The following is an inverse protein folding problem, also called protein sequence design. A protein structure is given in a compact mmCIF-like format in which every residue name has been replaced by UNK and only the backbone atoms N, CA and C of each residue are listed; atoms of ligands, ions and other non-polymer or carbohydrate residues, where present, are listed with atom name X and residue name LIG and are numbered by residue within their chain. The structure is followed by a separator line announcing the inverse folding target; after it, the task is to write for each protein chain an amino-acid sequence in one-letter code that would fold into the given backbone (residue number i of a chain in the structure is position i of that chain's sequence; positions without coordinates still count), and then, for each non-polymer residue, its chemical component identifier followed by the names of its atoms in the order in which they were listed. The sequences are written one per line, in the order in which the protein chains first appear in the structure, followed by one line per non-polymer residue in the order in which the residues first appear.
data_IF_113641087043
#
_entry.id   IF_113641087043
#
_cell.length_a   1.000
_cell.length_b   1.000
_cell.length_c   1.000
_cell.angle_alpha   90.00
_cell.angle_beta   90.00
_cell.angle_gamma   90.00
#
_symmetry.space_group_name_H-M   'P 1'
#
loop_
_entity.id
_entity.type
_entity.pdbx_description
1 polymer ?
#
# COMPACT_ATOMS: atom_id res chain seq x y z
N UNK A 1 24.97 20.91 34.37
CA UNK A 1 24.94 19.76 34.46
C UNK A 1 24.03 20.39 32.97
N UNK A 2 24.04 20.17 31.86
CA UNK A 2 23.08 20.52 30.76
C UNK A 2 22.39 19.31 30.24
N UNK A 3 21.25 19.46 30.52
CA UNK A 3 19.70 18.97 30.59
C UNK A 3 19.51 18.75 28.88
N UNK A 4 19.69 17.31 28.65
CA UNK A 4 19.33 16.83 27.11
C UNK A 4 18.20 15.94 27.21
N UNK A 5 17.17 17.20 26.56
CA UNK A 5 15.89 16.72 26.60
C UNK A 5 16.06 17.36 24.92
N UNK A 6 15.64 16.57 24.48
CA UNK A 6 16.06 16.36 22.49
C UNK A 6 14.27 16.67 22.39
N UNK A 7 14.09 17.63 22.37
CA UNK A 7 12.16 17.61 21.68
C UNK A 7 11.80 17.57 20.31
N UNK A 8 12.96 17.30 19.66
CA UNK A 8 12.80 17.47 18.22
C UNK A 8 13.04 16.04 17.48
N UNK A 9 13.43 15.16 17.93
CA UNK A 9 13.60 13.96 17.59
C UNK A 9 12.48 13.09 17.49
N UNK A 10 11.55 13.01 18.54
CA UNK A 10 10.17 12.53 18.62
C UNK A 10 9.13 12.76 18.24
N UNK A 11 8.92 13.71 17.27
CA UNK A 11 7.98 14.85 16.63
C UNK A 11 8.46 13.71 15.18
N UNK A 12 9.48 14.25 14.92
CA UNK A 12 9.67 13.79 13.16
C UNK A 12 9.53 12.03 13.49
N UNK A 13 10.13 11.24 14.54
CA UNK A 13 9.88 10.11 14.48
C UNK A 13 8.66 9.53 14.32
N UNK A 14 7.75 10.04 14.84
CA UNK A 14 6.09 9.82 15.08
C UNK A 14 5.68 10.31 13.32
N UNK A 15 6.43 11.31 12.53
CA UNK A 15 6.15 11.85 11.57
C UNK A 15 5.92 10.86 10.48
N UNK A 16 7.46 10.03 10.52
CA UNK A 16 7.92 9.12 9.93
C UNK A 16 7.19 7.61 9.85
N UNK A 17 6.76 7.58 10.99
CA UNK A 17 6.17 6.29 11.54
C UNK A 17 4.73 6.09 10.89
N UNK A 18 3.86 7.48 10.80
CA UNK A 18 2.48 7.78 10.32
C UNK A 18 2.48 7.31 9.31
N UNK A 19 3.50 7.79 8.34
CA UNK A 19 3.55 7.63 6.32
C UNK A 19 3.78 6.29 6.43
N UNK A 20 4.88 5.77 7.25
CA UNK A 20 4.92 4.10 6.86
C UNK A 20 3.95 3.40 7.13
N UNK A 21 2.94 3.61 8.22
CA UNK A 21 2.29 2.96 8.69
C UNK A 21 0.77 3.19 7.92
N UNK A 22 0.64 4.34 7.45
CA UNK A 22 -0.52 4.60 6.39
C UNK A 22 0.11 3.95 5.17
N UNK A 23 1.19 3.71 4.40
CA UNK A 23 1.37 3.31 3.86
C UNK A 23 1.24 1.63 3.24
N UNK A 24 1.52 1.22 4.72
CA UNK A 24 1.15 -0.01 4.85
C UNK A 24 -0.43 -0.69 4.56
N UNK A 25 -1.22 0.73 5.35
CA UNK A 25 -2.68 0.21 5.12
C UNK A 25 -3.33 0.11 3.96
N UNK A 26 -3.00 1.79 3.76
CA UNK A 26 -3.72 2.58 2.93
C UNK A 26 -2.60 3.28 1.83
N UNK A 27 -2.31 2.80 0.88
CA UNK A 27 -1.09 3.52 -0.41
C UNK A 27 -1.18 4.74 -0.04
N UNK A 28 -2.44 5.36 -0.91
CA UNK A 28 -2.65 6.39 -1.31
C UNK A 28 -2.83 7.32 0.16
N UNK A 29 -2.95 7.47 0.98
CA UNK A 29 -2.77 8.55 2.04
C UNK A 29 -1.76 8.78 2.89
N UNK A 30 -0.71 7.78 2.77
CA UNK A 30 0.74 7.93 2.98
C UNK A 30 1.37 9.12 2.08
N UNK A 31 0.97 9.53 0.83
CA UNK A 31 1.85 10.83 0.58
C UNK A 31 0.74 11.96 0.79
N UNK A 32 0.03 12.12 1.06
CA UNK A 32 -1.28 12.81 1.49
C UNK A 32 -0.61 13.31 2.90
N UNK A 33 -0.94 12.52 4.15
CA UNK A 33 0.26 12.82 5.32
C UNK A 33 0.96 13.21 5.23
N UNK A 34 2.28 12.36 4.72
CA UNK A 34 3.35 13.27 4.42
C UNK A 34 3.62 14.42 3.55
N UNK A 35 3.10 15.08 2.67
CA UNK A 35 2.85 16.42 2.75
C UNK A 35 2.12 17.68 3.71
N UNK A 36 1.21 16.81 4.36
CA UNK A 36 0.67 17.40 5.32
C UNK A 36 1.87 17.74 6.58
N UNK A 37 2.52 16.66 7.12
CA UNK A 37 3.61 16.14 7.95
C UNK A 37 4.84 17.80 7.40
N UNK A 38 4.84 18.40 6.27
CA UNK A 38 5.60 19.17 5.36
C UNK A 38 6.94 18.34 5.00
N UNK A 39 6.70 17.00 5.04
CA UNK A 39 8.12 15.78 4.55
C UNK A 39 8.63 16.37 3.06
N UNK A 40 10.05 16.13 3.03
CA UNK A 40 10.74 16.27 1.78
C UNK A 40 9.68 14.96 0.73
N UNK A 41 9.97 15.25 -0.28
CA UNK A 41 9.12 14.58 -1.33
C UNK A 41 10.08 13.21 -1.64
N UNK A 42 11.21 13.63 -1.77
CA UNK A 42 11.33 11.67 -1.83
C UNK A 42 11.48 10.67 -0.64
N UNK A 43 11.59 11.93 0.65
CA UNK A 43 11.40 10.93 1.59
C UNK A 43 9.86 10.34 1.84
N UNK A 44 8.68 10.83 1.42
CA UNK A 44 7.69 10.59 1.49
C UNK A 44 7.52 9.45 0.58
N UNK A 45 8.09 9.47 -0.88
CA UNK A 45 7.96 8.59 -1.68
C UNK A 45 8.66 7.42 -1.10
N UNK A 46 9.88 7.20 -0.75
CA UNK A 46 10.62 6.44 -0.03
C UNK A 46 9.84 5.63 1.11
N UNK A 47 9.47 6.24 2.31
CA UNK A 47 8.37 5.76 3.44
C UNK A 47 7.32 5.07 2.79
N UNK A 48 6.26 5.75 1.72
CA UNK A 48 5.13 4.70 1.14
C UNK A 48 5.84 3.86 0.24
N UNK A 49 6.42 3.91 -0.40
CA UNK A 49 6.64 2.68 -1.15
C UNK A 49 7.26 1.29 0.11
N UNK A 50 8.24 1.94 0.80
CA UNK A 50 8.77 0.81 1.84
C UNK A 50 7.32 0.05 2.44
N UNK A 51 6.85 1.27 3.06
CA UNK A 51 5.33 0.67 3.81
C UNK A 51 4.54 -0.48 3.38
N UNK A 52 4.28 0.28 1.75
CA UNK A 52 3.81 -1.09 0.87
C UNK A 52 4.09 -2.37 1.16
N UNK A 53 5.46 -2.26 0.68
CA UNK A 53 6.48 -3.34 0.32
C UNK A 53 6.73 -4.18 1.70
N UNK A 54 6.99 -3.34 2.60
CA UNK A 54 6.52 -4.20 3.83
C UNK A 54 4.96 -5.23 4.61
N UNK A 55 4.25 -4.72 3.66
CA UNK A 55 2.90 -5.69 4.13
C UNK A 55 2.71 -6.54 2.64
N UNK A 56 3.34 -6.23 1.58
CA UNK A 56 3.18 -7.20 0.52
C UNK A 56 4.61 -8.50 0.90
N UNK A 57 5.36 -8.36 1.68
CA UNK A 57 6.34 -8.82 2.38
C UNK A 57 5.72 -9.92 3.24
N UNK A 58 5.54 -9.40 4.25
CA UNK A 58 4.66 -9.64 5.08
C UNK A 58 3.08 -10.91 4.76
N UNK A 59 2.78 -10.69 4.24
CA UNK A 59 1.14 -11.03 3.60
C UNK A 59 1.71 -12.28 2.26
N UNK A 60 2.75 -12.30 1.60
CA UNK A 60 3.29 -13.21 0.76
C UNK A 60 3.69 -14.02 1.33
N UNK A 61 4.46 -13.73 3.10
CA UNK A 61 4.85 -14.59 2.94
C UNK A 61 4.09 -16.06 4.46
N UNK A 62 3.37 -14.82 5.21
CA UNK A 62 1.95 -15.91 5.62
C UNK A 62 0.49 -16.10 5.14
N UNK A 63 1.04 -15.78 4.03
CA UNK A 63 -0.67 -15.70 2.95
C UNK A 63 -0.98 -17.18 2.48
N UNK A 64 0.22 -18.04 2.34
CA UNK A 64 -0.41 -19.48 2.08
C UNK A 64 -1.14 -20.16 3.19
N UNK A 65 -0.22 -20.08 4.19
CA UNK A 65 -1.22 -20.56 5.64
C UNK A 65 -2.45 -19.68 5.65
N UNK A 66 -2.39 -18.49 5.60
CA UNK A 66 -3.82 -18.09 5.92
C UNK A 66 -4.90 -18.20 4.69
N UNK A 67 -4.76 -18.41 3.57
CA UNK A 67 -5.14 -18.96 2.03
C UNK A 67 -6.12 -19.87 2.56
N UNK A 68 -5.38 -20.71 3.01
CA UNK A 68 -5.61 -22.46 3.40
C UNK A 68 -6.37 -22.60 4.46
N UNK A 69 -6.39 -21.79 5.74
CA UNK A 69 -6.89 -21.69 6.92
C UNK A 69 -8.21 -20.78 6.58
N UNK A 70 -8.47 -19.92 5.80
CA UNK A 70 -9.16 -19.49 4.89
C UNK A 70 -10.53 -20.23 4.06
N UNK A 71 -9.84 -20.65 3.42
CA UNK A 71 -10.55 -22.03 2.51
C UNK A 71 -11.16 -22.49 3.49
N UNK A 72 -10.42 -23.53 4.68
CA UNK A 72 -11.74 -24.28 5.36
C UNK A 72 -12.53 -23.86 5.87
N UNK A 73 -12.47 -22.93 6.69
CA UNK A 73 -13.58 -21.61 7.04
C UNK A 73 -14.54 -21.49 6.16
N UNK A 74 -14.44 -21.53 4.65
CA UNK A 74 -15.38 -21.26 4.12
C UNK A 74 -16.10 -21.83 3.46
N UNK A 75 -15.44 -23.54 3.23
CA UNK A 75 -15.71 -25.04 2.94
C UNK A 75 -16.65 -25.25 3.91
N UNK A 76 -16.33 -25.05 5.17
CA UNK A 76 -17.20 -25.53 6.93
C UNK A 76 -18.19 -24.69 7.06
N UNK A 77 -18.62 -23.32 6.60
CA UNK A 77 -20.04 -22.72 6.27
C UNK A 77 -20.35 -22.56 5.42
N UNK A 78 -20.37 -23.28 4.43
CA UNK A 78 -20.90 -23.36 2.57
C UNK A 78 -20.62 -22.18 2.44
N UNK A 79 -20.19 -21.72 2.10
CA UNK A 79 -19.74 -19.82 1.41
C UNK A 79 -18.81 -20.35 0.08
N UNK A 80 -19.08 -19.49 -1.24
CA UNK A 80 -18.81 -19.99 -2.06
C UNK A 80 -17.20 -19.50 -1.86
N UNK A 81 -16.55 -20.13 -2.73
CA UNK A 81 -15.15 -19.93 -2.60
C UNK A 81 -14.49 -18.51 -3.28
N UNK A 82 -15.50 -17.82 -3.89
CA UNK A 82 -15.32 -17.03 -4.81
C UNK A 82 -16.29 -16.32 -4.56
N UNK A 83 -16.15 -14.68 -3.85
CA UNK A 83 -16.89 -13.74 -4.05
C UNK A 83 -17.46 -12.78 -5.48
N UNK A 84 -18.27 -12.63 -5.63
CA UNK A 84 -18.41 -11.26 -6.48
C UNK A 84 -17.53 -10.53 -6.69
N UNK A 85 -16.89 -10.37 -6.33
CA UNK A 85 -15.38 -9.34 -6.29
C UNK A 85 -14.10 -9.98 -6.60
N UNK A 86 -14.19 -11.05 -6.19
CA UNK A 86 -12.91 -12.55 -6.33
C UNK A 86 -13.21 -12.35 -7.67
N UNK A 87 -14.25 -12.90 -8.63
CA UNK A 87 -14.18 -12.97 -9.91
C UNK A 87 -14.15 -12.07 -10.91
N UNK A 88 -13.97 -10.73 -10.55
CA UNK A 88 -13.69 -9.57 -11.37
C UNK A 88 -12.06 -9.80 -11.26
N UNK A 89 -11.55 -10.00 -10.17
CA UNK A 89 -10.53 -9.78 -10.44
C UNK A 89 -9.57 -11.25 -10.94
N UNK A 90 -10.37 -12.54 -10.88
CA UNK A 90 -9.59 -13.49 -11.57
C UNK A 90 -10.25 -13.27 -13.49
N UNK A 91 -10.76 -12.33 -13.61
CA UNK A 91 -11.15 -12.23 -14.94
C UNK A 91 -10.12 -10.89 -15.34
N UNK A 92 -9.88 -9.86 -14.49
CA UNK A 92 -8.51 -9.02 -14.83
C UNK A 92 -7.06 -10.38 -14.50
N UNK A 93 -6.96 -11.07 -13.98
CA UNK A 93 -5.56 -11.60 -14.48
C UNK A 93 -5.76 -12.33 -15.45
N UNK A 94 -6.85 -13.01 -16.07
CA UNK A 94 -6.77 -13.93 -17.43
C UNK A 94 -6.62 -12.99 -18.53
N UNK A 95 -6.88 -11.52 -18.35
CA UNK A 95 -6.80 -10.65 -19.28
C UNK A 95 -5.55 -10.07 -19.12
N UNK A 96 -4.99 -9.84 -18.23
CA UNK A 96 -3.73 -8.76 -17.74
C UNK A 96 -2.59 -9.52 -16.84
N UNK A 97 -3.07 -10.81 -16.66
CA UNK A 97 -1.89 -11.43 -15.82
C UNK A 97 -1.77 -10.60 -14.33
N UNK A 98 -0.53 -10.67 -13.81
CA UNK A 98 0.33 -10.40 -12.44
C UNK A 98 0.52 -8.66 -12.91
N UNK A 99 1.03 -8.32 -13.74
CA UNK A 99 1.26 -6.77 -13.93
C UNK A 99 -0.27 -5.95 -13.38
N UNK A 100 -0.76 -6.56 -14.21
CA UNK A 100 -2.58 -5.69 -14.04
C UNK A 100 -2.79 -5.70 -12.59
N UNK A 101 -2.69 -6.72 -12.10
CA UNK A 101 -3.34 -6.75 -10.60
C UNK A 101 -2.49 -5.64 -10.01
N UNK A 102 -1.04 -5.88 -9.94
CA UNK A 102 -0.12 -5.12 -9.23
C UNK A 102 -0.59 -3.31 -10.06
N UNK A 103 -0.90 -3.31 -10.79
CA UNK A 103 -1.04 -1.58 -11.24
C UNK A 103 -2.07 -0.95 -10.48
N UNK A 104 -3.35 -2.51 -10.86
CA UNK A 104 -4.71 -1.97 -9.90
C UNK A 104 -5.09 -1.91 -8.43
N UNK A 105 -3.81 -2.47 -7.81
CA UNK A 105 -3.71 -2.66 -6.45
C UNK A 105 -3.48 -1.43 -5.94
N UNK A 106 -2.79 0.09 -5.90
CA UNK A 106 -2.65 0.89 -5.01
C UNK A 106 -4.26 1.75 -5.46
N UNK A 107 -4.72 1.76 -6.11
CA UNK A 107 -6.25 2.31 -6.81
C UNK A 107 -7.16 1.62 -6.12
N UNK A 108 -7.37 0.79 -6.14
CA UNK A 108 -8.95 -0.29 -5.92
C UNK A 108 -8.72 -1.22 -4.78
N UNK A 109 -7.51 -1.42 -4.76
CA UNK A 109 -7.53 -2.65 -3.09
C UNK A 109 -6.28 -1.96 -2.68
N UNK A 110 -6.11 -2.38 -1.36
CA UNK A 110 -4.93 -1.98 -0.55
C UNK A 110 -3.99 -3.14 -0.55
N UNK A 111 -2.88 -2.49 -0.44
CA UNK A 111 -1.42 -3.39 -0.45
C UNK A 111 -1.69 -4.96 0.45
N UNK A 112 -2.55 -4.81 1.00
CA UNK A 112 -3.35 -6.19 2.01
C UNK A 112 -4.32 -6.64 0.71
N UNK A 113 -5.03 -6.45 0.25
CA UNK A 113 -5.84 -7.16 -0.91
C UNK A 113 -5.69 -7.32 -2.10
N UNK A 114 -4.58 -6.96 -2.55
CA UNK A 114 -3.78 -7.00 -4.09
C UNK A 114 -2.89 -8.50 -3.58
N UNK A 115 -2.35 -8.00 -2.31
CA UNK A 115 -1.30 -9.28 -2.02
C UNK A 115 -2.52 -10.37 -1.75
N UNK A 116 -3.36 -11.25 -1.05
CA UNK A 116 -3.61 -12.09 -0.98
C UNK A 116 -4.27 -12.20 -2.26
N UNK A 117 -5.10 -11.68 -2.81
CA UNK A 117 -5.46 -12.05 -4.10
C UNK A 117 -4.38 -13.07 -4.72
N UNK A 118 -3.75 -12.22 -5.37
CA UNK A 118 -2.03 -12.37 -5.63
C UNK A 118 -1.74 -13.90 -5.33
N UNK A 119 -1.57 -14.26 -4.00
CA UNK A 119 -1.00 -15.73 -3.36
C UNK A 119 -2.46 -16.66 -3.47
N UNK A 120 -3.58 -16.11 -3.86
CA UNK A 120 -4.56 -17.32 -3.73
C UNK A 120 -4.75 -17.83 -4.93
N UNK A 121 -4.40 -17.01 -5.98
CA UNK A 121 -3.96 -17.40 -7.87
C UNK A 121 -3.01 -17.86 -7.48
N UNK A 122 -2.08 -18.45 -6.62
CA UNK A 122 -1.08 -19.47 -6.98
C UNK A 122 0.41 -18.64 -7.53
N UNK A 123 0.17 -17.13 -7.47
CA UNK A 123 1.78 -16.27 -7.69
C UNK A 123 2.61 -16.75 -7.18
N UNK A 124 3.98 -17.08 -7.70
CA UNK A 124 4.92 -17.10 -6.98
C UNK A 124 5.37 -15.57 -6.57
N UNK A 125 6.12 -16.45 -5.10
CA UNK A 125 6.02 -14.69 -4.31
C UNK A 125 7.54 -13.80 -4.55
N UNK A 126 8.08 -13.96 -5.73
CA UNK A 126 8.81 -13.16 -6.57
C UNK A 126 8.11 -12.49 -7.56
N UNK A 127 7.72 -12.87 -8.08
CA UNK A 127 6.87 -12.22 -9.25
C UNK A 127 5.50 -11.37 -8.93
N UNK A 128 5.43 -11.95 -7.10
CA UNK A 128 4.12 -10.77 -6.64
C UNK A 128 5.03 -9.46 -5.90
N UNK A 129 6.29 -9.70 -5.54
CA UNK A 129 7.60 -8.71 -4.80
C UNK A 129 7.94 -7.58 -6.33
N UNK A 130 8.11 -8.31 -6.93
CA UNK A 130 8.82 -7.80 -8.44
C UNK A 130 7.75 -6.72 -8.79
N UNK A 131 6.56 -7.10 -9.22
CA UNK A 131 5.34 -6.33 -10.05
C UNK A 131 5.04 -5.73 -8.79
N UNK A 132 4.59 -6.22 -7.51
CA UNK A 132 4.05 -5.02 -6.83
C UNK A 132 5.26 -3.69 -6.28
N UNK A 133 6.56 -3.98 -6.66
CA UNK A 133 7.49 -3.08 -6.08
C UNK A 133 7.32 -1.79 -7.25
N UNK A 134 7.64 -2.12 -8.39
CA UNK A 134 7.27 -1.08 -9.81
C UNK A 134 6.17 -0.54 -9.59
N UNK A 135 5.29 -1.12 -9.86
CA UNK A 135 3.59 -0.41 -9.15
C UNK A 135 3.76 0.46 -7.70
N UNK A 136 4.37 0.47 -6.86
CA UNK A 136 4.50 0.98 -5.77
C UNK A 136 5.49 1.99 -5.95
N UNK A 137 6.54 1.97 -6.93
CA UNK A 137 7.67 3.17 -7.07
C UNK A 137 6.31 4.07 -8.54
N UNK A 138 6.08 3.86 -9.52
CA UNK A 138 5.48 4.10 -9.95
C UNK A 138 4.41 5.23 -9.41
N UNK A 139 3.28 4.53 -8.71
CA UNK A 139 2.35 5.02 -8.09
C UNK A 139 2.76 6.16 -6.45
N UNK A 140 3.38 5.33 -6.33
CA UNK A 140 4.15 6.34 -5.10
C UNK A 140 4.39 7.69 -5.45
N UNK A 141 5.31 7.53 -6.78
CA UNK A 141 6.06 8.97 -7.70
C UNK A 141 4.01 9.89 -7.90
N UNK A 142 3.41 9.17 -8.39
CA UNK A 142 2.13 9.99 -9.20
C UNK A 142 1.42 10.44 -8.12
N UNK A 143 1.19 9.40 -6.89
CA UNK A 143 0.66 10.20 -5.86
C UNK A 143 0.95 11.71 -4.85
N UNK A 144 2.48 11.38 -4.79
CA UNK A 144 3.39 12.04 -3.85
C UNK A 144 2.96 13.31 -4.97
N UNK A 145 3.53 13.52 -6.15
CA UNK A 145 3.29 15.20 -6.99
C UNK A 145 1.83 15.19 -6.99
N UNK A 146 0.99 14.35 -7.25
CA UNK A 146 -0.74 15.03 -7.06
C UNK A 146 -0.50 15.69 -5.81
N UNK A 147 -0.52 14.89 -4.65
CA UNK A 147 -0.56 15.48 -3.26
C UNK A 147 -0.06 17.10 -2.85
N UNK A 148 1.14 17.27 -3.58
CA UNK A 148 2.45 18.49 -3.44
C UNK A 148 1.07 19.55 -4.61
N UNK A 149 0.62 18.98 -5.50
CA UNK A 149 0.12 19.99 -6.36
C UNK A 149 -1.39 19.99 -5.84
N UNK A 150 -1.65 19.52 -5.16
CA UNK A 150 -3.23 20.03 -4.26
C UNK A 150 -2.75 20.61 -3.14
N UNK A 151 -1.81 20.89 -2.62
CA UNK A 151 -1.61 21.35 -1.69
C UNK A 151 -0.90 22.86 -2.18
N UNK A 152 -0.86 23.01 -3.00
CA UNK A 152 0.07 24.60 -3.60
C UNK A 152 -1.77 25.20 -3.90
N UNK A 153 -2.29 24.61 -4.56
CA UNK A 153 -3.87 25.10 -5.15
C UNK A 153 -4.60 25.48 -3.68
N UNK A 154 -4.74 24.28 -2.91
CA UNK A 154 -5.65 24.73 -1.48
C UNK A 154 -4.82 26.16 -0.84
N UNK A 155 -3.65 26.18 -0.95
CA UNK A 155 -2.52 27.32 -0.15
C UNK A 155 -3.39 28.46 -0.76
N UNK A 156 -3.20 28.86 -2.63
CA UNK A 156 -3.37 30.30 -2.93
C UNK A 156 -4.83 30.17 -3.30
N UNK A 157 -6.06 28.89 -2.64
CA UNK A 157 -6.91 29.53 -2.16
C UNK A 157 -7.73 30.57 -1.36
N UNK A 158 -6.84 30.58 -0.16
CA UNK A 158 -6.41 30.76 1.01
C UNK A 158 -6.61 32.50 1.20
N UNK A 159 -5.85 32.77 0.20
CA UNK A 159 -5.10 34.06 0.04
C UNK A 159 -6.35 35.12 -0.96
N UNK A 160 -7.15 34.47 -1.55
CA UNK A 160 -8.29 35.27 -2.05
C UNK A 160 -9.68 35.78 -1.57
#
# INVERSE_FOLDING_TARGET
MPYISSPTVLPHFVKYASVFLLGMVKFVAAPIAGTAAGLPIGLIWILSVAGMMTTVILISSVGKMWALHQRRRREEKGKPLFSRKSRRIVGIYRRFGMPGIAFLTPILFSPIGGTVIATQLHVPRWRILFHMLWSAALWGAAFTLLAIKFSHLAIFDHYR
#
